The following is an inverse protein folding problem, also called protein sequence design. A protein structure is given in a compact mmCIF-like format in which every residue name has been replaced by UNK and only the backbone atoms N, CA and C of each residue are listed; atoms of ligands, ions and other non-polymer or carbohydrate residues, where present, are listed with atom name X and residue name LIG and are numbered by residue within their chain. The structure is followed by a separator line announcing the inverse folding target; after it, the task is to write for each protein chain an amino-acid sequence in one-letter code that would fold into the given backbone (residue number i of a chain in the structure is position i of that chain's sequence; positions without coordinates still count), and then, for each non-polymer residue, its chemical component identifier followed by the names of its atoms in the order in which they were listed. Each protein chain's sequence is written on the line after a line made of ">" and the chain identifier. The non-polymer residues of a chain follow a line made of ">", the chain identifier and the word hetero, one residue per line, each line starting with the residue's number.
data_IF_520599083854
#
_entry.id   IF_520599083854
#
_cell.length_a   1.000
_cell.length_b   1.000
_cell.length_c   1.000
_cell.angle_alpha   90.00
_cell.angle_beta   90.00
_cell.angle_gamma   90.00
#
_symmetry.space_group_name_H-M   'P 1'
#
loop_
_entity.id
_entity.type
_entity.pdbx_description
1 polymer ?
#
# COMPACT_ATOMS: atom_id res chain seq x y z
N UNK A 1 -32.21 -14.93 0.29
CA UNK A 1 -31.66 -13.83 -0.59
C UNK A 1 -31.13 -12.30 0.55
N UNK A 2 -29.95 -12.38 -0.15
CA UNK A 2 -29.27 -10.84 -0.10
C UNK A 2 -30.08 -9.93 -0.18
N UNK A 3 -30.92 -9.06 1.23
CA UNK A 3 -31.45 -7.92 0.84
C UNK A 3 -31.04 -6.86 -0.27
N UNK A 4 -31.52 -6.25 -0.95
CA UNK A 4 -31.01 -5.23 -1.32
C UNK A 4 -29.85 -4.25 -0.71
N UNK A 5 -29.12 -3.60 -1.44
CA UNK A 5 -28.17 -2.99 -0.68
C UNK A 5 -28.29 -1.67 0.05
N UNK A 6 -28.45 -1.29 1.05
CA UNK A 6 -28.85 -0.34 1.90
C UNK A 6 -28.75 0.50 1.50
N UNK A 7 -27.57 0.80 1.19
CA UNK A 7 -27.11 2.26 0.61
C UNK A 7 -26.82 2.22 -0.95
N UNK A 8 -27.91 3.28 -1.40
CA UNK A 8 -27.32 3.47 -3.10
C UNK A 8 -25.99 3.83 -3.60
N UNK A 9 -25.13 3.66 -3.91
CA UNK A 9 -23.95 4.17 -4.27
C UNK A 9 -23.91 6.21 -4.53
N UNK A 10 -23.52 6.33 -3.50
CA UNK A 10 -23.39 8.02 -3.45
C UNK A 10 -22.72 8.39 -4.68
N UNK A 11 -23.34 9.30 -5.67
CA UNK A 11 -22.90 10.12 -6.75
C UNK A 11 -23.53 11.38 -6.11
N UNK A 12 -22.21 12.31 -6.49
CA UNK A 12 -22.84 13.62 -7.22
C UNK A 12 -23.45 14.19 -7.95
N UNK A 13 -23.66 16.08 -8.29
CA UNK A 13 -24.47 15.98 -9.22
C UNK A 13 -24.12 15.83 -10.15
N UNK A 14 -22.36 15.31 -10.37
CA UNK A 14 -21.70 15.41 -11.49
C UNK A 14 -21.40 13.95 -12.33
N UNK A 15 -21.97 12.75 -11.52
CA UNK A 15 -21.89 11.66 -11.49
C UNK A 15 -20.17 11.25 -11.09
N UNK A 16 -19.84 11.95 -9.84
CA UNK A 16 -18.80 11.63 -9.50
C UNK A 16 -18.61 10.44 -8.20
N UNK A 17 -18.12 9.98 -7.84
CA UNK A 17 -18.29 9.72 -6.05
C UNK A 17 -18.25 10.35 -5.40
N UNK A 18 -18.30 10.38 -4.41
CA UNK A 18 -18.63 11.37 -3.11
C UNK A 18 -17.16 11.87 -2.22
N UNK A 19 -16.62 10.77 -1.85
CA UNK A 19 -15.48 11.06 -1.16
C UNK A 19 -14.23 11.15 -2.02
N UNK A 20 -13.78 10.02 -2.80
CA UNK A 20 -12.50 10.28 -3.97
C UNK A 20 -12.48 11.35 -4.82
N UNK A 21 -14.11 11.64 -5.51
CA UNK A 21 -14.33 12.56 -6.67
C UNK A 21 -14.41 12.32 -8.17
N UNK A 22 -14.03 10.63 -8.17
CA UNK A 22 -13.38 10.37 -9.31
C UNK A 22 -15.03 9.24 -9.92
N UNK A 23 -14.64 9.43 -11.39
CA UNK A 23 -15.19 8.68 -12.45
C UNK A 23 -14.50 7.75 -12.36
N UNK A 24 -14.76 6.50 -13.29
CA UNK A 24 -14.05 5.81 -13.97
C UNK A 24 -12.88 5.76 -15.00
N UNK A 25 -13.19 6.84 -15.99
CA UNK A 25 -12.50 7.87 -16.92
C UNK A 25 -10.98 8.48 -16.48
N UNK A 26 -11.42 8.35 -15.00
CA UNK A 26 -10.12 9.44 -14.32
C UNK A 26 -8.94 8.32 -13.83
N UNK A 27 -8.99 7.20 -13.85
CA UNK A 27 -8.58 6.21 -13.09
C UNK A 27 -8.06 4.98 -14.00
N UNK A 28 -6.65 4.85 -13.81
CA UNK A 28 -5.72 3.78 -14.11
C UNK A 28 -5.94 2.41 -14.06
N UNK A 29 -5.35 1.34 -14.47
CA UNK A 29 -5.47 -0.29 -14.04
C UNK A 29 -4.83 -0.05 -12.62
N UNK A 30 -3.89 0.52 -12.11
CA UNK A 30 -2.59 0.41 -11.46
C UNK A 30 -2.98 1.81 -10.29
N UNK A 31 -3.40 1.52 -9.11
CA UNK A 31 -3.57 2.57 -8.11
C UNK A 31 -2.86 2.92 -6.85
N UNK A 32 -1.68 3.71 -6.57
CA UNK A 32 -0.91 3.78 -6.05
C UNK A 32 -1.74 4.65 -4.63
N UNK A 33 -1.33 3.76 -3.17
CA UNK A 33 -2.19 4.19 -1.80
C UNK A 33 -0.56 4.87 -1.52
N UNK A 34 -1.00 6.17 -1.06
CA UNK A 34 -0.07 6.58 -0.03
C UNK A 34 -0.87 7.31 1.07
N UNK A 35 -0.37 7.64 2.44
CA UNK A 35 -0.85 8.47 3.15
C UNK A 35 -0.40 9.85 3.28
N UNK A 36 -1.47 11.22 3.48
CA UNK A 36 -0.60 12.14 3.66
C UNK A 36 0.31 12.47 4.90
N UNK A 37 1.53 12.38 4.59
CA UNK A 37 2.08 12.20 5.54
C UNK A 37 3.11 13.58 5.76
N UNK A 38 2.43 14.91 6.54
CA UNK A 38 2.93 16.11 6.86
C UNK A 38 5.04 15.98 7.02
N UNK A 39 5.22 14.84 7.60
CA UNK A 39 6.55 14.28 8.43
C UNK A 39 7.49 14.22 7.26
N UNK A 40 7.33 13.98 6.33
CA UNK A 40 8.11 13.80 4.83
C UNK A 40 8.34 14.93 3.95
N UNK A 41 7.25 15.75 3.71
CA UNK A 41 7.25 16.78 2.62
C UNK A 41 6.32 17.91 2.80
N UNK A 42 6.65 18.99 2.32
CA UNK A 42 5.83 20.25 2.22
C UNK A 42 4.21 19.43 1.30
N UNK A 43 4.65 19.14 0.41
CA UNK A 43 3.79 19.03 -1.11
C UNK A 43 2.84 17.37 -0.29
N UNK A 44 1.69 17.14 -0.82
CA UNK A 44 0.82 16.36 -0.68
C UNK A 44 1.64 14.92 -1.66
N UNK A 45 1.33 13.83 -0.63
CA UNK A 45 2.52 12.84 -1.52
C UNK A 45 2.02 12.19 -2.37
N UNK A 46 1.01 11.73 -2.81
CA UNK A 46 0.53 12.21 -4.20
C UNK A 46 0.96 12.99 -5.31
N UNK A 47 1.18 14.35 -4.92
CA UNK A 47 2.08 15.18 -5.61
C UNK A 47 3.21 14.82 -6.10
N UNK A 48 3.88 14.90 -5.19
CA UNK A 48 5.22 14.21 -4.69
C UNK A 48 5.29 12.64 -6.01
N UNK A 49 4.66 12.01 -5.97
CA UNK A 49 4.48 10.68 -6.25
C UNK A 49 4.23 11.07 -8.33
N UNK A 50 3.48 12.02 -8.35
CA UNK A 50 2.77 12.40 -9.55
C UNK A 50 3.93 13.05 -10.39
N UNK A 51 4.72 13.89 -9.63
CA UNK A 51 6.36 14.27 -10.03
C UNK A 51 7.34 13.47 -11.13
N UNK A 52 7.29 12.25 -10.87
CA UNK A 52 7.59 10.68 -11.38
C UNK A 52 7.26 10.40 -12.60
N UNK A 53 5.78 10.82 -12.82
CA UNK A 53 4.87 10.67 -13.96
C UNK A 53 4.91 11.16 -15.13
N UNK A 54 4.56 10.98 -16.43
CA UNK A 54 4.21 11.96 -17.63
C UNK A 54 3.24 12.10 -17.49
N UNK A 55 2.56 13.27 -18.30
CA UNK A 55 1.15 13.59 -18.33
C UNK A 55 0.31 13.64 -17.03
N UNK A 56 0.82 14.23 -15.87
CA UNK A 56 0.20 14.18 -14.96
C UNK A 56 -0.67 15.09 -14.37
N UNK A 57 -1.77 15.29 -14.02
CA UNK A 57 -2.90 15.73 -13.43
C UNK A 57 -3.60 15.09 -12.22
N UNK A 58 -3.74 16.49 -11.50
CA UNK A 58 -5.16 17.03 -10.68
C UNK A 58 -6.30 15.87 -10.44
N UNK A 59 -6.49 14.89 -10.65
CA UNK A 59 -8.09 14.51 -10.58
C UNK A 59 -8.75 14.96 -9.93
N UNK A 60 -8.84 15.32 -8.29
CA UNK A 60 -9.54 15.76 -7.04
C UNK A 60 -8.44 16.12 -6.04
N UNK A 61 -8.79 17.15 -5.15
CA UNK A 61 -8.38 17.37 -3.72
C UNK A 61 -9.71 17.62 -3.03
N UNK A 62 -9.68 16.61 -1.94
CA UNK A 62 -11.23 16.63 -1.13
C UNK A 62 -10.55 17.33 0.15
N UNK A 63 -9.44 17.04 0.54
CA UNK A 63 -8.64 17.35 1.93
C UNK A 63 -8.55 16.24 2.63
N UNK A 64 -9.55 15.01 2.21
CA UNK A 64 -9.71 14.02 3.01
C UNK A 64 -8.60 13.40 1.97
N UNK A 65 -8.81 13.36 0.49
CA UNK A 65 -8.09 12.22 -0.61
C UNK A 65 -7.90 13.31 -1.39
N UNK A 66 -6.56 13.39 -2.06
CA UNK A 66 -5.72 13.79 -3.13
C UNK A 66 -5.43 12.89 -4.45
N UNK A 67 -5.65 13.13 -5.58
CA UNK A 67 -5.99 11.81 -6.45
C UNK A 67 -5.59 12.66 -7.38
N UNK A 68 -3.86 12.23 -8.51
CA UNK A 68 -3.56 12.37 -9.59
C UNK A 68 -3.55 10.73 -10.39
N UNK A 69 -3.50 11.31 -11.42
CA UNK A 69 -3.50 10.33 -12.50
C UNK A 69 -2.25 11.08 -14.01
N UNK A 70 -1.84 9.71 -14.13
CA UNK A 70 -0.87 9.98 -15.05
C UNK A 70 -0.06 9.01 -16.12
N UNK A 71 0.92 8.59 -16.66
CA UNK A 71 1.61 7.72 -17.28
C UNK A 71 2.94 7.46 -16.55
N UNK A 72 3.62 6.09 -16.42
CA UNK A 72 4.81 5.96 -16.15
C UNK A 72 5.41 4.66 -17.45
N UNK A 73 6.41 5.58 -18.42
CA UNK A 73 6.78 4.77 -19.20
C UNK A 73 5.54 4.28 -19.95
N UNK A 74 4.62 4.66 -20.39
CA UNK A 74 3.37 4.37 -21.10
C UNK A 74 1.97 3.81 -20.61
N UNK A 75 2.46 3.43 -19.10
CA UNK A 75 1.15 2.63 -18.54
C UNK A 75 0.69 3.93 -17.80
N UNK A 76 -0.91 3.52 -17.62
CA UNK A 76 -1.38 4.54 -16.99
C UNK A 76 -1.80 3.81 -15.32
N UNK A 77 -1.59 5.00 -14.70
CA UNK A 77 -1.15 5.13 -13.14
C UNK A 77 -2.02 6.26 -12.23
N UNK A 78 -2.66 5.99 -11.19
CA UNK A 78 -3.34 6.96 -10.37
C UNK A 78 -2.81 6.59 -8.97
N UNK A 79 -2.58 7.58 -8.82
CA UNK A 79 -1.89 7.87 -7.05
C UNK A 79 -2.81 8.08 -6.32
N UNK A 80 -3.30 7.86 -5.39
CA UNK A 80 -4.29 8.67 -4.24
C UNK A 80 -3.59 8.78 -2.90
N UNK A 81 -3.22 9.82 -2.46
CA UNK A 81 -3.43 10.02 -0.63
C UNK A 81 -4.29 9.75 -0.24
N UNK A 82 -4.33 8.95 0.74
CA UNK A 82 -5.47 8.99 2.31
C UNK A 82 -5.37 9.36 3.48
N UNK A 83 -6.00 9.86 4.14
CA UNK A 83 -5.24 9.83 6.10
C UNK A 83 -4.94 8.57 6.09
N UNK A 84 -4.36 8.53 7.44
CA UNK A 84 -3.32 7.78 7.85
C UNK A 84 -3.80 6.54 9.00
N UNK A 85 -3.99 5.09 8.39
CA UNK A 85 -4.66 4.27 9.01
C UNK A 85 -5.41 3.28 8.06
N UNK A 86 -5.97 2.21 8.63
CA UNK A 86 -6.81 1.65 8.16
C UNK A 86 -7.91 2.03 7.44
N UNK A 87 -9.07 2.75 8.15
CA UNK A 87 -9.95 3.52 8.41
C UNK A 87 -10.20 4.28 7.14
N UNK A 88 -9.43 5.04 7.00
CA UNK A 88 -9.30 6.04 5.57
C UNK A 88 -8.47 5.28 4.82
N UNK A 89 -7.82 4.59 4.59
CA UNK A 89 -7.63 3.73 3.39
C UNK A 89 -8.97 2.79 3.10
N UNK A 90 -9.60 2.37 3.96
CA UNK A 90 -10.44 1.37 3.53
C UNK A 90 -11.69 2.70 2.68
N UNK A 91 -11.98 3.56 3.12
CA UNK A 91 -12.97 4.29 2.22
C UNK A 91 -12.59 4.54 0.83
N UNK A 92 -11.16 4.94 0.94
CA UNK A 92 -10.80 5.41 -0.71
C UNK A 92 -10.74 4.25 -1.67
N UNK A 93 -10.01 2.98 -0.80
CA UNK A 93 -10.35 1.91 -1.60
C UNK A 93 -11.92 1.23 -1.94
N UNK A 94 -12.47 1.61 -1.24
CA UNK A 94 -14.39 1.00 -1.34
C UNK A 94 -14.88 1.83 -2.82
N UNK A 95 -14.30 3.18 -2.49
CA UNK A 95 -14.88 4.35 -3.67
C UNK A 95 -13.88 3.23 -4.95
N UNK A 96 -12.71 3.42 -4.99
CA UNK A 96 -11.93 2.95 -6.29
C UNK A 96 -12.84 1.54 -7.27
N UNK A 97 -12.81 0.42 -5.59
CA UNK A 97 -13.75 -0.71 -6.25
C UNK A 97 -14.71 -0.12 -7.08
N UNK A 98 -15.84 0.75 -6.27
CA UNK A 98 -17.01 1.05 -6.85
C UNK A 98 -17.06 1.99 -8.42
N UNK A 99 -16.33 2.79 -8.19
CA UNK A 99 -16.03 3.99 -9.38
C UNK A 99 -15.14 3.88 -10.33
N UNK A 100 -14.57 3.06 -10.48
CA UNK A 100 -13.19 2.64 -11.36
C UNK A 100 -13.31 0.98 -11.82
N UNK A 101 -11.94 1.41 -12.70
CA UNK A 101 -12.02 -0.18 -13.51
C UNK A 101 -10.73 -0.67 -13.07
N UNK A 102 -9.91 0.14 -11.86
CA UNK A 102 -8.81 -0.27 -11.73
C UNK A 102 -8.84 -1.66 -10.66
N UNK A 103 -7.64 -2.57 -10.65
CA UNK A 103 -7.95 -3.68 -10.81
C UNK A 103 -6.98 -4.46 -9.57
N UNK A 104 -5.70 -3.22 -9.39
CA UNK A 104 -4.54 -3.73 -8.82
C UNK A 104 -4.11 -2.44 -7.66
N UNK A 105 -4.38 -2.56 -6.83
CA UNK A 105 -4.17 -1.50 -5.38
C UNK A 105 -2.12 -2.18 -4.59
N UNK A 106 -1.56 -1.13 -4.46
CA UNK A 106 -0.25 -1.00 -3.84
C UNK A 106 -0.43 0.22 -3.09
N UNK A 107 0.64 -0.24 -1.77
CA UNK A 107 0.91 0.76 -0.62
C UNK A 107 1.93 1.41 -1.08
N UNK A 108 2.10 2.45 -1.05
CA UNK A 108 3.52 2.66 -1.28
C UNK A 108 3.56 3.51 0.18
N UNK A 109 4.41 3.79 1.37
CA UNK A 109 4.15 4.21 2.20
C UNK A 109 5.69 4.14 3.33
N UNK A 110 5.51 4.39 4.52
CA UNK A 110 6.58 4.48 5.80
C UNK A 110 6.65 3.50 6.66
N UNK A 111 7.20 3.35 7.22
CA UNK A 111 7.18 2.10 8.57
C UNK A 111 8.17 2.11 9.34
N UNK A 112 8.44 1.19 10.87
CA UNK A 112 9.26 1.63 11.55
C UNK A 112 9.67 0.09 11.71
N UNK A 113 11.12 -0.37 12.19
CA UNK A 113 11.38 -2.11 12.74
C UNK A 113 11.96 -2.15 14.34
N UNK A 114 11.22 -3.59 14.42
CA UNK A 114 11.89 -3.58 15.31
C UNK A 114 13.82 -4.62 15.45
N UNK A 115 13.89 -5.04 14.36
CA UNK A 115 15.11 -5.81 13.73
C UNK A 115 16.33 -4.79 13.69
N UNK A 116 16.93 -5.47 14.03
CA UNK A 116 18.71 -4.82 13.85
C UNK A 116 19.52 -4.83 13.00
N UNK A 117 19.07 -6.23 12.08
CA UNK A 117 19.27 -6.39 10.94
C UNK A 117 18.61 -5.60 9.52
N UNK A 118 17.22 -4.33 9.57
CA UNK A 118 16.82 -3.49 9.03
C UNK A 118 16.86 -2.32 9.37
N UNK A 119 18.06 -1.73 8.31
CA UNK A 119 18.71 0.09 8.23
C UNK A 119 17.36 0.80 7.87
N UNK A 120 17.45 1.96 8.37
CA UNK A 120 16.67 3.32 7.82
C UNK A 120 17.07 3.33 6.86
N UNK A 121 15.89 3.56 5.59
CA UNK A 121 15.95 3.64 4.22
C UNK A 121 15.87 2.35 3.35
N UNK A 122 16.11 1.14 4.42
CA UNK A 122 15.59 0.22 3.77
C UNK A 122 14.15 -0.42 3.59
N UNK A 123 13.94 -0.64 2.25
CA UNK A 123 12.37 -2.08 1.71
C UNK A 123 12.10 -2.61 2.37
N UNK A 124 10.45 -2.20 2.87
CA UNK A 124 10.14 -3.92 3.16
C UNK A 124 9.03 -4.02 2.20
N UNK A 125 9.06 -5.23 1.67
CA UNK A 125 7.84 -5.42 0.56
C UNK A 125 7.08 -6.65 1.35
N UNK A 126 6.20 -6.43 1.35
CA UNK A 126 5.51 -6.86 2.77
C UNK A 126 4.88 -8.69 1.42
N UNK A 127 5.29 -9.94 1.90
CA UNK A 127 4.74 -11.02 1.41
C UNK A 127 3.06 -10.95 2.56
N UNK A 128 2.74 -10.66 3.35
CA UNK A 128 1.39 -10.42 4.24
C UNK A 128 1.71 -9.75 5.22
N UNK A 129 0.87 -9.35 5.91
CA UNK A 129 -0.18 -8.67 7.36
C UNK A 129 -0.06 -9.54 8.07
N UNK A 130 0.29 -8.95 9.70
CA UNK A 130 -0.74 -9.32 11.23
C UNK A 130 -1.74 -8.24 10.81
N UNK A 131 -3.00 -8.34 10.90
CA UNK A 131 -4.14 -7.26 10.99
C UNK A 131 -4.35 -7.20 12.62
N UNK A 132 -3.64 -6.12 13.00
CA UNK A 132 -3.93 -5.43 14.36
C UNK A 132 -3.94 -4.60 14.55
N UNK A 133 -5.26 -4.35 13.91
CA UNK A 133 -6.21 -3.00 13.50
C UNK A 133 -7.34 -3.29 13.28
N UNK A 134 -8.50 -2.58 13.84
CA UNK A 134 -9.92 -2.41 14.36
C UNK A 134 -10.57 -2.85 12.72
N UNK A 135 -10.27 -2.19 11.49
CA UNK A 135 -11.04 -1.56 10.14
C UNK A 135 -11.26 -3.77 9.61
N UNK A 136 -10.46 -4.18 9.51
CA UNK A 136 -10.44 -5.40 8.46
C UNK A 136 -11.22 -6.44 9.23
N UNK A 137 -11.61 -6.50 10.48
CA UNK A 137 -12.57 -7.26 11.79
C UNK A 137 -13.67 -6.99 11.51
N UNK A 138 -14.46 -5.90 10.65
CA UNK A 138 -15.36 -5.39 10.43
C UNK A 138 -16.13 -6.09 8.71
N UNK A 139 -14.96 -6.90 7.84
CA UNK A 139 -15.31 -7.13 6.74
C UNK A 139 -15.09 -8.85 7.06
N UNK A 140 -14.30 -9.39 7.67
CA UNK A 140 -13.92 -11.16 8.03
C UNK A 140 -13.38 -11.17 9.27
N UNK A 141 -13.79 -12.63 9.46
CA UNK A 141 -12.71 -13.19 10.89
C UNK A 141 -11.79 -13.01 10.97
N UNK A 142 -11.21 -12.97 12.26
CA UNK A 142 -9.69 -12.61 12.39
C UNK A 142 -8.66 -13.37 12.09
N UNK A 143 -9.33 -14.68 11.83
CA UNK A 143 -7.87 -15.47 11.53
C UNK A 143 -8.34 -15.77 10.05
N UNK A 144 -8.59 -14.72 9.09
CA UNK A 144 -8.42 -14.53 7.62
C UNK A 144 -7.18 -14.10 7.40
N UNK A 145 -6.70 -14.66 6.36
CA UNK A 145 -5.00 -14.06 6.16
C UNK A 145 -4.58 -12.79 5.24
N UNK A 146 -4.33 -12.03 4.96
CA UNK A 146 -4.12 -10.44 4.81
C UNK A 146 -2.25 -10.94 3.96
N UNK A 147 -2.38 -11.23 2.71
CA UNK A 147 -1.96 -11.73 1.73
C UNK A 147 -1.59 -10.92 1.11
N UNK A 148 -0.59 -10.31 0.36
CA UNK A 148 0.00 -10.03 -1.09
C UNK A 148 -0.61 -10.63 -2.04
N UNK A 149 -0.95 -10.15 -3.15
CA UNK A 149 -0.81 -10.91 -4.36
C UNK A 149 0.32 -11.18 -5.08
N UNK A 150 1.07 -12.67 -5.26
CA UNK A 150 2.50 -12.90 -5.57
C UNK A 150 2.88 -12.31 -6.68
N UNK A 151 1.85 -11.96 -7.79
CA UNK A 151 2.77 -11.20 -8.97
C UNK A 151 3.20 -9.68 -8.74
N UNK A 152 1.99 -9.09 -8.00
CA UNK A 152 2.47 -7.73 -7.52
C UNK A 152 3.41 -7.91 -6.43
N UNK A 153 3.74 -8.97 -5.44
CA UNK A 153 5.51 -9.08 -4.27
C UNK A 153 6.58 -9.37 -5.23
N UNK A 154 6.27 -9.94 -6.38
CA UNK A 154 7.52 -10.46 -7.03
C UNK A 154 7.93 -9.18 -8.24
N UNK A 155 6.73 -8.46 -9.11
CA UNK A 155 7.33 -6.97 -9.36
C UNK A 155 8.16 -6.24 -8.51
N UNK A 156 7.36 -6.34 -7.29
CA UNK A 156 8.00 -4.85 -6.62
C UNK A 156 9.38 -5.41 -6.05
N UNK A 157 9.71 -6.11 -5.87
CA UNK A 157 11.16 -7.13 -5.60
C UNK A 157 11.81 -6.95 -6.73
N UNK A 158 11.10 -7.61 -7.73
CA UNK A 158 12.27 -7.24 -9.43
C UNK A 158 12.47 -5.93 -9.74
N UNK A 159 11.63 -4.80 -9.70
CA UNK A 159 12.08 -3.62 -9.31
C UNK A 159 13.02 -2.76 -8.51
N UNK A 160 12.50 -3.34 -6.77
CA UNK A 160 13.71 -3.07 -6.12
C UNK A 160 15.37 -3.78 -6.35
N UNK A 161 15.47 -5.15 -7.09
CA UNK A 161 16.89 -5.69 -7.42
C UNK A 161 16.99 -5.05 -8.12
N UNK A 162 16.97 -4.84 -9.72
CA UNK A 162 16.64 -4.08 -10.70
C UNK A 162 17.24 -2.74 -10.96
N UNK A 163 16.76 -1.48 -9.86
CA UNK A 163 17.16 -0.38 -9.07
C UNK A 163 17.97 -0.87 -8.10
N UNK A 164 19.02 -2.03 -7.51
CA UNK A 164 19.74 -1.75 -6.79
C UNK A 164 19.46 -0.97 -5.39
N UNK A 165 18.29 -1.00 -5.01
CA UNK A 165 17.73 -0.56 -4.09
C UNK A 165 17.86 -1.72 -2.21
N UNK A 166 18.04 -1.97 -1.26
CA UNK A 166 18.22 -2.54 -0.46
C UNK A 166 16.90 -3.08 -0.12
N UNK A 167 16.50 -3.90 -0.37
CA UNK A 167 14.65 -4.38 0.25
C UNK A 167 15.21 -5.67 1.38
N UNK A 168 13.81 -6.12 1.83
CA UNK A 168 13.70 -7.16 2.55
C UNK A 168 12.21 -7.50 2.01
N UNK A 169 12.00 -8.85 1.96
CA UNK A 169 10.73 -9.54 2.02
C UNK A 169 10.14 -10.04 3.17
N UNK A 170 8.99 -10.48 3.65
CA UNK A 170 8.30 -10.44 4.75
C UNK A 170 6.73 -10.20 5.13
N UNK A 171 6.95 -10.62 6.17
CA UNK A 171 5.72 -10.24 7.50
C UNK A 171 6.10 -8.56 7.40
N UNK A 172 4.90 -7.85 7.74
CA UNK A 172 4.27 -6.64 8.27
C UNK A 172 3.59 -6.77 9.15
N UNK A 173 3.37 -5.59 9.71
CA UNK A 173 2.17 -5.94 11.28
C UNK A 173 1.57 -4.38 10.89
N UNK A 174 0.24 -4.74 10.83
CA UNK A 174 -0.82 -3.17 10.79
C UNK A 174 -1.48 -2.98 11.91
N UNK A 175 -1.04 -1.68 12.44
CA UNK A 175 -2.04 -1.78 14.06
C UNK A 175 -2.42 -0.15 13.94
N UNK A 176 -3.68 0.10 14.93
CA UNK A 176 -3.89 1.48 14.69
C UNK A 176 -2.97 2.55 15.61
N UNK A 177 -2.33 1.61 16.08
CA UNK A 177 -2.17 2.59 17.34
C UNK A 177 -0.53 2.99 16.99
N UNK A 178 0.27 4.63 16.32
CA UNK A 178 1.64 4.89 16.32
C UNK A 178 2.34 5.00 18.11
N UNK A 179 1.51 4.88 18.77
CA UNK A 179 2.08 4.97 20.05
C UNK A 179 1.97 3.62 21.00
N UNK A 180 1.31 3.40 21.89
CA UNK A 180 0.86 2.37 22.97
C UNK A 180 0.80 1.02 21.81
N UNK A 181 0.00 1.21 20.45
CA UNK A 181 0.42 -0.40 19.95
C UNK A 181 1.38 -0.67 19.02
N UNK A 182 2.21 0.66 19.33
CA UNK A 182 3.96 0.33 19.24
C UNK A 182 5.19 0.10 19.79
N UNK A 183 4.27 -0.10 20.99
CA UNK A 183 5.19 -0.06 22.80
C UNK A 183 5.55 1.48 23.25
N UNK A 184 5.59 1.79 22.97
CA UNK A 184 5.78 3.53 22.95
C UNK A 184 5.09 3.90 24.23
N UNK A 185 5.29 4.95 25.27
CA UNK A 185 4.77 5.26 26.46
C UNK A 185 3.87 6.55 25.81
N UNK A 186 3.06 7.17 26.35
CA UNK A 186 2.49 8.47 26.24
C UNK A 186 2.68 9.11 27.32
N UNK A 187 3.17 9.81 27.60
CA UNK A 187 3.85 10.61 28.81
C UNK A 187 4.27 9.37 29.85
N UNK A 188 3.99 9.39 30.55
CA UNK A 188 4.04 8.23 31.54
C UNK A 188 3.16 6.73 31.77
N UNK A 189 2.45 6.73 31.04
CA UNK A 189 1.73 5.77 30.82
C UNK A 189 1.81 4.60 29.38
N UNK A 190 1.89 3.67 30.00
CA UNK A 190 2.12 2.36 29.05
C UNK A 190 1.08 1.32 29.78
N UNK A 191 0.48 0.50 29.46
CA UNK A 191 -0.19 -0.97 29.71
C UNK A 191 0.64 -1.43 29.36
N UNK A 192 0.74 -2.64 30.68
CA UNK A 192 1.67 -3.82 30.72
C UNK A 192 2.35 -4.87 29.46
N UNK A 193 1.38 -5.17 28.85
CA UNK A 193 1.27 -6.01 27.58
C UNK A 193 1.77 -5.19 26.34
N UNK A 194 1.52 -3.57 26.13
CA UNK A 194 2.36 -2.73 25.45
C UNK A 194 3.60 -2.73 25.53
N UNK A 195 4.24 -2.79 26.56
CA UNK A 195 5.47 -2.92 26.30
C UNK A 195 6.46 -3.87 26.31
N UNK A 196 5.79 -4.89 26.06
CA UNK A 196 6.01 -6.26 25.68
C UNK A 196 6.25 -6.36 23.60
N UNK A 197 5.41 -5.33 23.55
CA UNK A 197 5.25 -5.29 21.66
C UNK A 197 6.49 -5.66 21.22
N UNK A 198 7.44 -4.84 21.16
CA UNK A 198 8.86 -4.27 20.77
C UNK A 198 9.22 -6.28 20.42
N UNK A 199 9.47 -6.55 21.65
CA UNK A 199 9.94 -7.47 21.95
C UNK A 199 9.60 -9.02 21.71
N UNK A 200 7.94 -8.76 21.48
CA UNK A 200 7.42 -10.11 21.38
C UNK A 200 7.27 -10.27 19.66
N UNK A 201 7.30 -9.27 18.88
CA UNK A 201 7.15 -8.92 17.53
C UNK A 201 8.85 -9.36 16.82
N UNK A 202 9.41 -8.63 17.59
CA UNK A 202 10.98 -9.16 17.21
C UNK A 202 11.31 -10.35 17.11
N UNK A 203 10.89 -11.45 18.10
CA UNK A 203 10.68 -12.83 18.35
C UNK A 203 9.91 -13.54 17.21
N UNK A 204 8.75 -12.85 16.55
CA UNK A 204 7.74 -13.72 15.86
C UNK A 204 8.71 -13.03 15.03
N UNK A 205 9.76 -12.32 13.88
CA UNK A 205 10.31 -12.70 13.09
C UNK A 205 9.60 -11.38 12.16
N UNK A 206 8.42 -10.50 12.35
CA UNK A 206 8.03 -9.58 11.59
C UNK A 206 9.47 -8.44 10.73
N UNK A 207 8.67 -8.07 9.82
CA UNK A 207 10.15 -7.33 8.98
C UNK A 207 9.83 -5.68 9.35
N UNK A 208 8.47 -5.29 9.56
CA UNK A 208 8.36 -3.87 9.77
C UNK A 208 6.76 -3.71 10.55
N UNK A 209 6.37 -2.62 11.00
CA UNK A 209 5.48 -2.11 11.36
C UNK A 209 4.04 -0.74 10.73
N UNK A 210 3.71 -0.79 10.24
CA UNK A 210 2.89 0.21 9.53
C UNK A 210 1.56 0.42 10.19
N UNK A 211 0.33 0.58 9.36
CA UNK A 211 -1.02 1.34 9.68
C UNK A 211 -2.16 0.68 8.60
N UNK A 212 -1.47 0.63 7.62
CA UNK A 212 -2.86 0.40 6.01
C UNK A 212 -2.53 -1.28 5.71
N UNK A 213 -1.37 -1.68 5.28
CA UNK A 213 -1.45 -2.88 4.58
C UNK A 213 -2.18 -3.93 4.72
N UNK A 214 -2.38 -3.95 5.89
CA UNK A 214 -3.68 -5.33 6.45
C UNK A 214 -5.02 -5.21 5.60
N UNK A 215 -5.38 -4.09 5.57
CA UNK A 215 -6.83 -3.81 5.29
C UNK A 215 -6.34 -4.04 3.89
N UNK A 216 -5.93 -3.60 2.93
CA UNK A 216 -5.76 -3.43 1.68
C UNK A 216 -5.46 -4.90 1.29
N UNK A 217 -5.00 -5.56 2.18
CA UNK A 217 -4.78 -7.11 1.22
C UNK A 217 -5.93 -8.00 1.83
N UNK A 218 -6.79 -7.64 2.81
CA UNK A 218 -7.92 -8.35 3.06
C UNK A 218 -8.93 -7.81 1.86
N UNK A 219 -9.31 -6.32 1.71
CA UNK A 219 -9.89 -6.18 0.79
C UNK A 219 -9.72 -6.38 -0.69
N UNK A 220 -8.44 -6.55 -1.30
CA UNK A 220 -8.28 -7.08 -2.25
C UNK A 220 -8.48 -7.98 -2.35
N UNK A 221 -8.28 -9.22 -1.11
CA UNK A 221 -8.66 -10.81 -1.85
C UNK A 221 -9.73 -11.01 -1.73
N UNK A 222 -10.80 -10.24 -0.79
CA UNK A 222 -11.98 -10.48 -0.24
C UNK A 222 -12.70 -10.35 -2.16
N UNK A 223 -12.34 -8.67 -2.47
CA UNK A 223 -13.54 -8.44 -3.64
C UNK A 223 -12.52 -9.13 -4.92
N UNK A 224 -11.78 -10.02 -5.00
CA UNK A 224 -11.01 -10.77 -6.13
C UNK A 224 -10.27 -9.44 -6.81
N UNK A 225 -9.39 -8.51 -6.12
CA UNK A 225 -8.22 -7.36 -6.73
C UNK A 225 -7.08 -7.61 -6.45
N UNK A 226 -6.26 -7.04 -6.84
CA UNK A 226 -4.21 -7.82 -6.37
C UNK A 226 -4.11 -6.37 -5.40
N UNK A 227 -3.53 -7.13 -4.21
CA UNK A 227 -3.34 -5.94 -3.44
C UNK A 227 -1.66 -5.76 -3.31
N UNK A 228 -0.72 -5.12 -3.16
CA UNK A 228 0.56 -5.64 -2.96
C UNK A 228 1.09 -3.99 -1.93
N UNK A 229 2.25 -4.16 -1.05
CA UNK A 229 2.72 -3.19 -0.39
C UNK A 229 3.73 -2.96 -0.18
N UNK A 230 4.83 -1.54 -0.69
CA UNK A 230 6.48 -1.45 0.03
C UNK A 230 6.23 0.05 0.76
N UNK A 231 7.16 -0.52 1.62
CA UNK A 231 6.85 0.54 2.73
C UNK A 231 8.56 0.82 3.39
N UNK A 232 8.91 1.91 3.21
CA UNK A 232 10.42 2.42 3.36
C UNK A 232 10.82 2.39 4.59
N UNK A 233 11.68 1.54 5.72
CA UNK A 233 11.96 2.09 6.99
C UNK A 233 12.58 2.83 7.53
N UNK A 234 11.30 4.46 8.24
CA UNK A 234 11.88 5.15 9.02
C UNK A 234 12.26 4.94 9.98
N UNK A 235 12.26 4.56 11.05
CA UNK A 235 12.35 4.49 11.95
C UNK A 235 13.03 3.00 12.59
N UNK A 236 13.98 3.12 13.24
CA UNK A 236 14.62 1.90 14.07
C UNK A 236 14.33 1.92 15.12
N UNK A 237 13.73 1.00 16.13
CA UNK A 237 13.57 1.02 17.53
C UNK A 237 14.41 0.54 18.23
N UNK A 238 15.47 -0.47 17.72
CA UNK A 238 16.67 -1.10 18.74
C UNK A 238 17.72 -0.18 18.68
N UNK A 239 17.95 0.64 16.96
CA UNK A 239 19.09 2.13 17.00
C UNK A 239 18.17 3.17 17.79
N UNK A 240 17.21 3.33 18.06
CA UNK A 240 16.95 4.68 18.66
C UNK A 240 16.78 5.67 17.66
N UNK A 241 16.78 5.88 16.30
CA UNK A 241 16.75 6.12 15.15
C UNK A 241 15.01 6.84 14.75
N UNK A 242 15.25 7.86 14.55
CA UNK A 242 13.89 7.76 13.34
C UNK A 242 14.85 9.44 12.17
N UNK A 243 14.83 8.76 11.19
CA UNK A 243 14.73 9.92 9.88
C UNK A 243 13.77 9.88 8.72
N UNK A 244 12.98 11.05 9.07
CA UNK A 244 11.34 11.47 8.24
C UNK A 244 11.74 11.43 6.45
N UNK A 245 11.59 11.03 6.01
CA UNK A 245 11.73 10.81 4.55
C UNK A 245 12.75 9.83 3.84
N UNK A 246 13.67 9.08 4.97
CA UNK A 246 14.23 8.24 4.96
C UNK A 246 13.80 6.80 3.57
N UNK A 247 14.39 6.55 2.93
CA UNK A 247 13.87 5.49 1.33
C UNK A 247 12.52 6.28 0.83
N UNK A 248 11.79 7.00 0.58
CA UNK A 248 10.74 7.69 0.39
C UNK A 248 10.91 7.69 -1.12
N UNK A 249 11.83 8.17 -1.88
CA UNK A 249 12.36 8.10 -3.59
C UNK A 249 12.46 6.74 -3.35
N UNK A 250 13.00 6.20 -2.93
CA UNK A 250 13.20 4.49 -3.83
C UNK A 250 12.00 4.34 -3.40
N UNK A 251 10.77 4.28 -2.33
CA UNK A 251 9.69 3.40 -3.07
C UNK A 251 9.20 3.88 -4.01
N UNK A 252 9.07 5.20 -3.92
CA UNK A 252 8.33 5.86 -5.20
C UNK A 252 8.72 4.86 -6.49
N UNK A 253 10.30 4.96 -6.94
CA UNK A 253 10.64 4.64 -7.88
C UNK A 253 10.43 3.17 -7.72
N UNK A 254 10.73 2.27 -6.99
CA UNK A 254 10.03 0.93 -7.00
C UNK A 254 8.63 0.30 -7.06
N UNK A 255 8.02 1.40 -6.30
CA UNK A 255 6.42 0.96 -7.12
C UNK A 255 6.20 0.88 -8.50
N UNK A 256 6.78 2.39 -8.85
CA UNK A 256 6.40 2.73 -10.36
C UNK A 256 6.91 2.06 -11.22
N UNK A 257 7.85 1.32 -11.05
CA UNK A 257 8.98 0.41 -11.93
C UNK A 257 8.03 -1.10 -11.63
N UNK A 258 8.49 -1.24 -10.44
CA UNK A 258 7.26 -2.76 -10.12
C UNK A 258 5.86 -2.50 -11.18
N UNK A 259 5.31 -1.69 -10.95
CA UNK A 259 4.16 -1.57 -11.65
C UNK A 259 4.10 -1.53 -13.33
N UNK A 260 5.26 -0.84 -13.83
CA UNK A 260 5.46 -1.23 -15.31
C UNK A 260 5.99 -2.84 -15.60
N UNK A 261 6.88 -3.72 -15.02
CA UNK A 261 7.11 -4.62 -14.95
C UNK A 261 5.87 -5.24 -14.47
N UNK A 262 4.96 -4.81 -14.11
CA UNK A 262 3.53 -5.57 -13.65
C UNK A 262 2.68 -5.57 -14.99
N UNK A 263 2.75 -4.51 -15.46
CA UNK A 263 2.03 -4.72 -16.73
C UNK A 263 2.78 -4.80 -18.04
N UNK A 264 4.24 -5.72 -17.87
CA UNK A 264 4.45 -6.37 -18.90
C UNK A 264 4.13 -8.05 -18.95
N UNK A 265 4.23 -8.16 -17.16
CA UNK A 265 3.40 -9.98 -17.27
C UNK A 265 2.24 -9.83 -17.35
N UNK A 266 0.98 -9.17 -17.31
CA UNK A 266 -0.37 -8.48 -17.84
C UNK A 266 -0.44 -8.94 -19.08
N UNK A 267 0.28 -7.92 -20.17
CA UNK A 267 0.35 -8.42 -21.72
C UNK A 267 0.93 -9.52 -22.07
N UNK A 268 1.81 -10.18 -21.42
CA UNK A 268 2.35 -11.71 -21.62
C UNK A 268 0.98 -12.35 -21.12
N UNK A 269 0.32 -12.30 -20.19
CA UNK A 269 -1.38 -13.51 -19.75
C UNK A 269 -2.51 -13.22 -20.95
N UNK A 270 -2.40 -12.06 -21.22
CA UNK A 270 -3.28 -11.56 -22.12
C UNK A 270 -3.37 -12.25 -23.54
N UNK A 271 -1.86 -11.97 -24.15
CA UNK A 271 -1.54 -12.23 -25.60
C UNK A 271 -1.33 -14.06 -25.42
N UNK A 272 -1.02 -14.62 -24.62
CA UNK A 272 -1.14 -16.38 -23.66
C UNK A 272 -2.19 -17.24 -23.82
N UNK A 273 -3.33 -16.20 -23.05
CA UNK A 273 -4.63 -16.78 -22.28
C UNK A 273 -4.34 -17.89 -21.34
N UNK A 274 -3.61 -17.54 -20.20
CA UNK A 274 -3.09 -17.88 -19.10
C UNK A 274 -3.52 -16.70 -17.69
N UNK A 275 -4.27 -17.90 -16.98
CA UNK A 275 -4.25 -16.81 -15.38
C UNK A 275 -2.85 -16.52 -14.49
N UNK A 276 -1.79 -17.26 -14.80
CA UNK A 276 -0.61 -17.09 -13.79
C UNK A 276 0.49 -16.98 -15.13
N UNK A 277 1.59 -16.34 -14.44
CA UNK A 277 2.91 -16.21 -14.98
C UNK A 277 3.70 -17.04 -14.21
N UNK A 278 4.14 -18.29 -14.81
CA UNK A 278 5.31 -18.91 -14.41
C UNK A 278 6.62 -18.41 -15.03
N UNK A 279 7.44 -18.62 -13.90
CA UNK A 279 9.02 -18.41 -14.55
C UNK A 279 9.28 -19.20 -15.81
N UNK A 280 8.78 -20.22 -16.28
CA UNK A 280 9.55 -20.47 -17.82
C UNK A 280 8.63 -19.96 -19.11
N UNK A 281 7.94 -18.78 -18.67
CA UNK A 281 7.46 -17.81 -19.58
C UNK A 281 8.44 -16.72 -19.84
N UNK A 282 8.93 -16.47 -18.73
CA UNK A 282 9.96 -15.37 -18.38
C UNK A 282 10.99 -15.84 -18.87
N UNK A 283 11.47 -17.10 -18.67
CA UNK A 283 13.07 -17.55 -18.87
C UNK A 283 13.42 -17.47 -20.77
N UNK A 284 12.41 -17.47 -21.44
CA UNK A 284 12.58 -17.66 -22.89
C UNK A 284 12.95 -15.95 -23.74
N UNK A 285 13.07 -14.94 -22.64
CA UNK A 285 13.95 -13.85 -23.55
C UNK A 285 15.18 -14.38 -23.77
N UNK A 286 15.55 -14.36 -25.14
CA UNK A 286 16.95 -14.83 -25.88
C UNK A 286 17.69 -13.66 -25.48
#
# INVERSE_FOLDING_TARGET
>A
MPGEPVTPPLFDDKGKSVMARITPDDVGRYVILSVHDPLGYEQDVAEVIAGYMDEARLIADTHMFVTYTGTYHGVPITVCSTGSGAPETEIAMVEFFRFSNADTFIRAGTSGTYLEDIDVGDLVIAAGAVRDEGTSAAYVVPTYPAIANHEVMLAMAEAAHALQIPYHVGITRSTDSCQAGQGRPVLDYLQEDSARIPEYWKKVGIKNFERETSIIYVLCSLFGFRGGAVNAVVNSTPKGNLEVGAGSDSVFRTVLEGIRILAEWDAIKERTGVDFLLPSMIAKRP
#
